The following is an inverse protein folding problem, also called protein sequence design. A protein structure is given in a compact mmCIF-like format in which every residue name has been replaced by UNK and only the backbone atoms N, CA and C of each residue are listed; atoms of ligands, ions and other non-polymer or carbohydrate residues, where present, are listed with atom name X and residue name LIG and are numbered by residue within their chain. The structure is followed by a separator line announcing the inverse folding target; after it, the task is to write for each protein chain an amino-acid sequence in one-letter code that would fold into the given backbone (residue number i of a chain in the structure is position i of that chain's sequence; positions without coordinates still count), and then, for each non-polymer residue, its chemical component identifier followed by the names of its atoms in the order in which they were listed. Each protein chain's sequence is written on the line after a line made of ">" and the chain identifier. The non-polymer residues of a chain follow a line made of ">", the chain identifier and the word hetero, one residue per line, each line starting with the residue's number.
data_IF_522474510898
#
_entry.id   IF_522474510898
#
_cell.length_a   1.000
_cell.length_b   1.000
_cell.length_c   1.000
_cell.angle_alpha   90.00
_cell.angle_beta   90.00
_cell.angle_gamma   90.00
#
_symmetry.space_group_name_H-M   'P 1'
#
loop_
_entity.id
_entity.type
_entity.pdbx_description
1 polymer ?
#
# COMPACT_ATOMS: atom_id res chain seq x y z
N UNK A 1 -5.06 -18.97 24.71
CA UNK A 1 -4.43 -19.43 23.77
C UNK A 1 -3.53 -18.48 22.97
N UNK A 2 -3.94 -17.66 22.87
CA UNK A 2 -3.52 -16.10 21.69
C UNK A 2 -2.76 -15.63 22.65
N UNK A 3 -2.97 -14.89 24.02
CA UNK A 3 -2.31 -14.32 24.80
C UNK A 3 -0.83 -15.22 25.23
N UNK A 4 -0.79 -16.24 25.53
CA UNK A 4 0.51 -17.20 25.67
C UNK A 4 1.21 -17.16 24.55
N UNK A 5 0.57 -17.57 23.47
CA UNK A 5 1.28 -17.14 22.30
C UNK A 5 2.08 -16.26 21.98
N UNK A 6 1.56 -14.67 21.96
CA UNK A 6 2.33 -13.46 21.85
C UNK A 6 3.39 -13.71 23.13
N UNK A 7 2.68 -14.11 24.49
CA UNK A 7 4.20 -13.59 25.65
C UNK A 7 5.14 -14.28 25.25
N UNK A 8 5.40 -15.48 24.53
CA UNK A 8 6.09 -16.62 24.23
C UNK A 8 6.77 -16.15 23.04
N UNK A 9 6.49 -15.04 22.38
CA UNK A 9 6.88 -14.60 20.70
C UNK A 9 7.94 -13.46 21.41
N UNK A 10 7.46 -12.85 22.46
CA UNK A 10 7.94 -11.41 23.18
C UNK A 10 9.23 -11.83 23.81
N UNK A 11 8.82 -12.98 25.13
CA UNK A 11 10.09 -13.24 25.69
C UNK A 11 10.96 -14.17 24.12
N UNK A 12 11.28 -15.09 23.43
CA UNK A 12 11.59 -15.60 22.67
C UNK A 12 12.69 -13.87 21.64
N UNK A 13 11.73 -12.65 21.60
CA UNK A 13 12.44 -11.89 20.86
C UNK A 13 13.38 -11.44 22.09
N UNK A 14 13.10 -11.29 23.21
CA UNK A 14 14.33 -10.47 24.06
C UNK A 14 15.41 -11.49 24.21
N UNK A 15 15.16 -13.15 24.34
CA UNK A 15 16.44 -14.16 24.28
C UNK A 15 17.17 -13.85 23.25
N UNK A 16 16.32 -13.82 22.00
CA UNK A 16 17.36 -13.89 21.24
C UNK A 16 17.91 -12.69 21.17
N UNK A 17 17.29 -11.77 21.44
CA UNK A 17 18.10 -10.09 21.17
C UNK A 17 19.32 -10.23 22.17
N UNK A 18 19.15 -10.96 24.00
CA UNK A 18 20.12 -10.63 24.59
C UNK A 18 21.47 -11.57 24.33
N UNK A 19 21.16 -12.66 23.78
CA UNK A 19 21.87 -13.69 23.33
C UNK A 19 22.63 -13.53 21.83
N UNK A 20 22.20 -12.54 21.22
CA UNK A 20 22.34 -12.67 19.84
C UNK A 20 21.98 -13.42 18.83
N UNK A 21 21.23 -14.33 19.49
CA UNK A 21 20.56 -15.68 18.28
C UNK A 21 19.96 -14.86 16.68
N UNK A 22 20.47 -14.67 16.06
CA UNK A 22 19.77 -14.81 14.55
C UNK A 22 19.85 -15.54 13.58
N UNK A 23 18.63 -15.49 12.66
CA UNK A 23 18.81 -16.44 12.11
C UNK A 23 18.36 -15.48 10.28
N UNK A 24 18.45 -16.27 9.18
CA UNK A 24 17.99 -15.67 7.97
C UNK A 24 16.51 -16.07 7.74
N UNK A 25 16.02 -14.52 7.13
CA UNK A 25 14.81 -14.36 6.82
C UNK A 25 14.68 -15.45 5.29
N UNK A 26 13.55 -15.29 4.93
CA UNK A 26 13.48 -16.12 3.21
C UNK A 26 13.47 -14.83 2.61
N UNK A 27 13.76 -15.42 0.77
CA UNK A 27 13.91 -14.51 -0.08
C UNK A 27 12.32 -14.22 -0.28
N UNK A 28 11.73 -12.87 -0.92
CA UNK A 28 11.15 -12.82 -1.01
C UNK A 28 11.12 -12.49 -2.49
N UNK A 29 9.80 -13.06 -3.50
CA UNK A 29 10.10 -13.41 -4.86
C UNK A 29 8.98 -11.74 -5.06
N UNK A 30 10.16 -10.53 -5.78
CA UNK A 30 9.67 -9.48 -5.89
C UNK A 30 8.74 -8.89 -6.85
N UNK A 31 8.26 -10.28 -7.89
CA UNK A 31 7.08 -10.02 -9.09
C UNK A 31 6.36 -11.17 -8.64
N UNK A 32 6.08 -11.49 -7.38
CA UNK A 32 5.08 -12.57 -7.05
C UNK A 32 3.32 -12.47 -7.57
N UNK A 33 3.18 -13.55 -8.19
CA UNK A 33 1.71 -13.29 -8.46
C UNK A 33 1.58 -12.32 -9.82
N UNK A 34 2.69 -12.28 -10.62
CA UNK A 34 2.37 -11.10 -11.48
C UNK A 34 1.29 -11.02 -12.68
N UNK A 35 0.42 -10.55 -12.91
CA UNK A 35 -0.95 -10.42 -13.51
C UNK A 35 -0.65 -8.87 -14.54
N UNK A 36 -1.44 -9.06 -15.74
CA UNK A 36 -1.27 -8.35 -16.87
C UNK A 36 -2.20 -8.24 -17.47
N UNK A 37 -3.22 -6.82 -17.49
CA UNK A 37 -4.32 -6.67 -18.35
C UNK A 37 -4.27 -5.47 -19.20
N UNK A 38 -5.09 -5.66 -20.23
CA UNK A 38 -5.46 -4.63 -21.38
C UNK A 38 -4.21 -3.63 -21.75
N UNK A 39 -3.60 -4.59 -22.63
CA UNK A 39 -1.83 -3.77 -22.86
C UNK A 39 -2.42 -2.82 -23.49
N UNK A 40 -1.05 -1.91 -23.77
CA UNK A 40 -1.46 -0.86 -24.75
C UNK A 40 -0.70 -0.75 -25.64
N UNK A 41 -0.45 -0.06 -26.50
CA UNK A 41 0.59 0.27 -27.76
C UNK A 41 1.05 1.44 -27.78
N UNK A 42 0.66 2.32 -26.48
CA UNK A 42 0.77 3.65 -26.38
C UNK A 42 2.28 3.46 -25.46
N UNK A 43 3.29 4.75 -25.82
CA UNK A 43 3.98 4.84 -24.74
C UNK A 43 4.11 5.08 -24.03
N UNK A 44 4.37 3.93 -23.16
CA UNK A 44 4.48 4.22 -21.56
C UNK A 44 5.67 5.26 -20.80
N UNK A 45 5.25 6.81 -20.33
CA UNK A 45 6.10 7.17 -19.52
C UNK A 45 5.50 8.05 -18.26
N UNK A 46 6.36 7.29 -17.28
CA UNK A 46 5.80 7.55 -16.12
C UNK A 46 6.06 8.65 -15.44
N UNK A 47 5.61 9.53 -15.27
CA UNK A 47 6.15 11.05 -14.53
C UNK A 47 7.28 10.23 -12.97
N UNK A 48 8.38 11.12 -13.05
CA UNK A 48 9.06 11.08 -12.05
C UNK A 48 9.39 11.80 -10.88
N UNK A 49 7.48 11.52 -10.69
CA UNK A 49 7.21 12.08 -8.92
C UNK A 49 6.57 10.94 -8.12
N UNK A 50 6.84 11.54 -6.90
CA UNK A 50 6.81 10.53 -5.45
C UNK A 50 6.43 11.20 -5.16
N UNK A 51 4.02 10.77 -4.76
CA UNK A 51 3.41 11.34 -3.51
C UNK A 51 2.96 10.58 -2.33
N UNK A 52 3.71 11.33 -1.54
CA UNK A 52 3.38 10.54 0.03
C UNK A 52 2.07 11.96 0.58
N UNK A 53 1.31 11.69 1.43
CA UNK A 53 0.35 12.12 2.28
C UNK A 53 1.09 12.10 4.13
N UNK A 54 1.18 12.71 4.76
CA UNK A 54 0.99 12.54 6.23
C UNK A 54 0.35 13.88 7.12
N UNK A 55 -0.40 13.28 8.10
CA UNK A 55 -1.02 13.96 8.62
C UNK A 55 -0.38 14.38 10.30
N UNK A 56 -0.52 15.32 10.31
CA UNK A 56 0.23 15.95 11.84
C UNK A 56 1.64 15.52 12.00
N UNK A 57 2.14 15.17 13.19
CA UNK A 57 3.86 14.99 13.13
C UNK A 57 4.10 13.83 12.45
N UNK A 58 5.10 13.73 11.66
CA UNK A 58 5.91 12.59 11.45
C UNK A 58 6.79 11.80 12.05
N UNK A 59 6.36 10.34 12.65
CA UNK A 59 7.49 9.49 13.73
C UNK A 59 8.65 9.52 12.82
N UNK A 60 9.82 9.52 13.96
CA UNK A 60 11.15 9.12 13.96
C UNK A 60 10.98 8.21 12.35
N UNK A 61 10.31 6.78 12.80
CA UNK A 61 10.10 5.88 11.44
C UNK A 61 9.84 5.74 10.43
N UNK A 62 9.07 6.45 10.24
CA UNK A 62 8.38 7.15 9.02
C UNK A 62 9.62 8.40 8.28
N UNK A 63 9.95 9.39 9.38
CA UNK A 63 10.56 10.22 8.70
C UNK A 63 12.17 9.41 8.21
N UNK A 64 12.53 7.80 8.35
CA UNK A 64 13.87 7.18 8.22
C UNK A 64 13.71 6.35 6.89
N UNK A 65 11.62 6.15 6.69
CA UNK A 65 11.22 5.80 5.33
C UNK A 65 11.33 6.80 4.19
N UNK A 66 10.57 8.06 4.68
CA UNK A 66 10.93 8.84 4.09
C UNK A 66 12.45 9.48 3.19
N UNK A 67 13.32 9.27 4.57
CA UNK A 67 14.36 10.02 3.71
C UNK A 67 15.60 8.56 2.96
N UNK A 68 15.02 7.43 3.22
CA UNK A 68 15.51 6.24 1.92
C UNK A 68 15.19 6.58 0.92
N UNK A 69 13.85 7.34 1.39
CA UNK A 69 12.98 6.82 0.03
C UNK A 69 13.74 7.92 -0.99
N UNK A 70 14.13 9.11 -0.90
CA UNK A 70 15.13 10.21 -1.28
C UNK A 70 16.63 9.48 -1.45
N UNK A 71 17.09 9.33 -0.66
CA UNK A 71 18.25 8.49 -1.48
C UNK A 71 18.42 7.65 -2.52
N UNK A 72 17.25 6.80 -2.52
CA UNK A 72 17.23 5.66 -2.79
C UNK A 72 16.98 5.91 -4.79
N UNK A 73 16.24 7.62 -4.60
CA UNK A 73 15.69 7.67 -5.83
C UNK A 73 15.90 9.09 -6.34
N UNK A 74 16.93 9.47 -6.59
CA UNK A 74 17.42 10.97 -6.37
C UNK A 74 17.11 11.24 -7.57
N UNK A 75 16.14 11.32 -8.61
CA UNK A 75 16.15 11.21 -10.21
C UNK A 75 14.58 11.33 -9.91
N UNK A 76 14.24 11.57 -8.59
CA UNK A 76 12.45 11.65 -8.56
C UNK A 76 11.94 12.81 -7.45
N UNK A 77 11.37 13.87 -8.06
CA UNK A 77 10.77 14.89 -6.76
C UNK A 77 9.78 14.30 -6.05
N UNK A 78 9.87 14.67 -4.79
CA UNK A 78 9.57 13.70 -3.80
C UNK A 78 9.00 14.68 -3.20
N UNK A 79 7.41 14.71 -3.32
CA UNK A 79 6.05 15.40 -2.16
C UNK A 79 5.67 14.94 -1.34
N UNK A 80 6.31 15.23 -0.22
CA UNK A 80 5.86 14.68 1.19
C UNK A 80 4.42 16.17 2.01
N UNK A 81 3.40 15.76 1.17
CA UNK A 81 2.33 16.45 1.69
C UNK A 81 1.44 16.73 3.42
N UNK A 82 1.16 17.27 3.28
CA UNK A 82 0.43 17.54 4.73
C UNK A 82 -0.81 18.64 4.77
N UNK A 83 -2.00 19.09 5.45
CA UNK A 83 -2.47 20.01 5.61
C UNK A 83 -2.47 21.17 5.40
N UNK A 84 -1.01 21.76 5.44
CA UNK A 84 -0.76 23.06 5.19
C UNK A 84 -0.05 23.26 3.49
N UNK A 85 -0.25 22.31 2.62
CA UNK A 85 0.92 22.52 1.67
C UNK A 85 0.33 21.83 0.56
N UNK A 86 -1.00 20.43 0.98
CA UNK A 86 -1.63 19.96 -0.46
C UNK A 86 -2.43 20.89 -1.41
N UNK A 87 -3.02 22.02 -0.69
CA UNK A 87 -3.82 22.74 -1.64
C UNK A 87 -2.74 23.63 -2.70
N UNK A 88 -1.88 22.77 -2.89
CA UNK A 88 -0.87 23.67 -4.07
C UNK A 88 -0.66 22.81 -5.06
N UNK A 89 -1.32 21.09 -4.91
CA UNK A 89 -1.41 20.37 -5.88
C UNK A 89 -2.69 19.83 -6.05
N UNK A 90 -3.47 19.86 -5.37
CA UNK A 90 -4.77 19.27 -5.05
C UNK A 90 -6.00 19.78 -4.50
N UNK A 91 -7.01 20.56 -5.14
CA UNK A 91 -8.17 21.44 -4.70
C UNK A 91 -9.89 20.48 -4.52
N UNK A 92 -9.58 19.47 -3.79
CA UNK A 92 -10.44 18.86 -3.40
C UNK A 92 -11.59 19.48 -2.58
N UNK A 93 -13.05 19.50 -3.15
CA UNK A 93 -13.79 19.94 -2.57
C UNK A 93 -14.62 19.39 -1.55
N UNK A 94 -13.97 19.49 0.18
CA UNK A 94 -14.34 18.38 0.80
C UNK A 94 -15.82 19.38 1.69
N UNK A 95 -16.40 20.35 1.06
CA UNK A 95 -17.75 20.96 2.03
C UNK A 95 -18.64 19.77 1.93
N UNK A 96 -18.62 19.39 0.84
CA UNK A 96 -19.81 18.07 1.00
C UNK A 96 -19.74 16.99 1.63
N UNK A 97 -18.13 16.44 2.02
CA UNK A 97 -17.84 15.57 2.94
C UNK A 97 -17.48 15.97 4.48
N UNK A 98 -18.36 16.21 5.06
CA UNK A 98 -18.24 16.63 6.41
C UNK A 98 -17.92 15.19 7.14
N UNK A 99 -18.57 14.13 7.13
CA UNK A 99 -18.68 12.81 8.06
C UNK A 99 -17.33 12.27 7.19
N UNK A 100 -16.37 12.42 6.26
CA UNK A 100 -15.06 11.73 5.94
C UNK A 100 -14.52 11.74 6.90
N UNK A 101 -13.69 10.81 7.15
CA UNK A 101 -12.62 10.27 7.70
C UNK A 101 -11.42 10.83 7.01
N UNK A 102 -10.28 10.51 7.68
CA UNK A 102 -8.87 11.21 7.38
C UNK A 102 -8.03 10.27 6.65
N UNK A 103 -8.64 9.00 6.50
CA UNK A 103 -8.14 7.54 5.55
C UNK A 103 -9.11 8.11 4.18
N UNK A 104 -10.60 8.28 4.58
CA UNK A 104 -11.33 8.46 2.87
C UNK A 104 -10.99 9.75 2.42
N UNK A 105 -10.40 11.25 3.30
CA UNK A 105 -9.94 12.01 2.50
C UNK A 105 -8.18 11.99 1.62
N UNK A 106 -7.61 11.23 2.51
CA UNK A 106 -6.50 10.74 1.74
C UNK A 106 -6.53 10.05 0.30
N UNK A 107 -7.54 8.91 0.70
CA UNK A 107 -7.55 8.45 -0.50
C UNK A 107 -8.38 8.95 -2.01
N UNK A 108 -9.33 10.30 -1.38
CA UNK A 108 -9.82 10.93 -2.61
C UNK A 108 -8.58 11.78 -3.00
N UNK A 109 -7.63 12.15 -2.11
CA UNK A 109 -6.28 12.74 -2.78
C UNK A 109 -5.67 12.10 -3.08
N UNK A 110 -5.34 10.70 -3.30
CA UNK A 110 -4.70 9.48 -4.21
C UNK A 110 -4.58 9.90 -5.14
N UNK A 111 -5.93 9.25 -5.47
CA UNK A 111 -6.67 9.33 -6.65
C UNK A 111 -6.72 10.92 -7.54
N UNK A 112 -7.20 11.58 -6.90
CA UNK A 112 -6.87 13.26 -7.06
C UNK A 112 -5.48 13.67 -7.96
N UNK A 113 -4.43 13.26 -7.53
CA UNK A 113 -2.72 13.33 -8.01
C UNK A 113 -2.65 12.21 -8.92
N UNK A 114 -3.21 11.23 -8.83
CA UNK A 114 -2.77 10.13 -10.00
C UNK A 114 -3.26 10.32 -11.17
N UNK A 115 -4.56 11.22 -11.40
CA UNK A 115 -5.28 11.73 -12.26
C UNK A 115 -4.41 12.62 -12.73
N UNK A 116 -4.20 13.62 -12.17
CA UNK A 116 -3.94 15.42 -12.56
C UNK A 116 -2.18 15.26 -12.86
N UNK A 117 -1.75 14.65 -11.89
CA UNK A 117 0.34 14.42 -11.86
C UNK A 117 0.63 13.36 -12.50
N UNK A 118 -0.08 12.07 -12.25
CA UNK A 118 0.34 10.40 -12.35
C UNK A 118 1.72 10.50 -11.50
N UNK A 119 3.04 9.89 -12.19
CA UNK A 119 4.13 9.19 -10.89
C UNK A 119 3.19 8.26 -9.86
N UNK A 120 4.08 8.29 -8.98
CA UNK A 120 4.20 6.85 -8.45
C UNK A 120 3.50 7.75 -6.64
N UNK A 121 1.92 7.21 -6.13
CA UNK A 121 1.75 7.42 -4.66
C UNK A 121 2.43 6.11 -4.07
N UNK A 122 2.82 6.24 -3.05
CA UNK A 122 2.94 5.26 -1.58
C UNK A 122 2.48 6.08 -0.14
N UNK A 123 2.35 5.04 0.41
CA UNK A 123 2.58 5.33 1.97
C UNK A 123 3.72 5.35 2.49
N UNK A 124 3.75 6.43 2.97
CA UNK A 124 5.16 7.76 3.81
C UNK A 124 5.69 6.57 4.68
N UNK A 125 5.18 5.64 5.25
CA UNK A 125 5.43 4.62 5.40
C UNK A 125 6.28 3.16 5.23
N UNK A 126 6.43 2.56 4.17
CA UNK A 126 6.87 2.21 3.48
C UNK A 126 8.75 1.89 3.59
N UNK A 127 9.11 1.34 3.56
CA UNK A 127 10.38 0.37 4.11
C UNK A 127 11.04 0.30 2.91
N UNK A 128 11.51 0.90 2.20
CA UNK A 128 12.42 1.18 0.73
C UNK A 128 13.82 -0.01 1.07
N UNK A 129 14.47 -1.02 0.51
CA UNK A 129 15.37 -1.00 -0.20
C UNK A 129 15.67 -0.98 -1.69
N UNK A 130 15.18 -0.83 -2.63
CA UNK A 130 15.75 -0.77 -4.11
C UNK A 130 14.54 0.61 -4.36
N UNK A 131 15.39 1.02 -5.54
CA UNK A 131 15.03 2.33 -6.38
C UNK A 131 13.68 1.95 -6.81
N UNK A 132 12.68 2.73 -7.40
CA UNK A 132 11.31 2.59 -7.71
C UNK A 132 11.15 2.67 -9.18
N UNK A 133 12.31 2.23 -10.05
CA UNK A 133 12.69 2.42 -11.16
C UNK A 133 11.80 1.15 -11.46
N UNK A 134 12.04 0.19 -11.08
CA UNK A 134 11.79 -1.40 -11.71
C UNK A 134 9.94 -0.82 -11.76
N UNK A 135 9.22 -0.42 -11.46
CA UNK A 135 7.82 0.22 -11.21
C UNK A 135 7.73 0.89 -13.29
N UNK A 136 8.48 1.41 -13.31
CA UNK A 136 8.58 1.94 -14.61
C UNK A 136 9.11 1.12 -15.46
N UNK A 137 9.87 0.17 -15.45
CA UNK A 137 10.49 -0.90 -16.14
C UNK A 137 9.34 -2.22 -16.24
N UNK A 138 8.67 -1.74 -15.49
CA UNK A 138 7.72 -3.12 -15.36
C UNK A 138 6.62 -2.84 -16.39
N UNK A 139 6.08 -1.62 -16.04
CA UNK A 139 5.26 -1.32 -16.86
C UNK A 139 5.23 -0.80 -18.08
N UNK A 140 6.58 -0.82 -18.67
CA UNK A 140 7.23 -0.54 -20.43
C UNK A 140 7.39 -1.98 -20.78
N UNK A 141 8.02 -3.45 -19.91
CA UNK A 141 8.12 -4.48 -19.85
C UNK A 141 6.52 -4.65 -20.68
N UNK A 142 5.50 -4.61 -19.44
CA UNK A 142 4.26 -5.15 -19.52
C UNK A 142 3.06 -4.62 -20.41
N UNK A 143 4.05 -3.32 -21.00
CA UNK A 143 2.91 -2.46 -22.08
C UNK A 143 1.58 -1.91 -20.99
N UNK A 144 1.72 -1.57 -20.18
CA UNK A 144 0.90 -0.94 -19.04
C UNK A 144 1.13 0.11 -18.81
N UNK A 145 -0.81 1.26 -18.66
CA UNK A 145 -0.26 2.47 -18.23
C UNK A 145 -0.43 2.55 -16.99
N UNK A 146 -0.70 1.67 -16.17
CA UNK A 146 -0.66 1.71 -14.45
C UNK A 146 0.57 0.27 -13.98
N UNK A 147 0.50 0.86 -12.37
CA UNK A 147 1.00 -0.38 -11.81
C UNK A 147 -0.12 -0.39 -10.38
N UNK A 148 -0.28 -1.30 -10.02
CA UNK A 148 -0.50 -1.70 -8.51
C UNK A 148 -0.17 -2.78 -7.96
N UNK A 149 -0.52 -2.95 -6.48
CA UNK A 149 -0.39 -4.07 -5.89
C UNK A 149 -1.71 -4.67 -5.56
N UNK A 150 -2.24 -6.23 -5.86
CA UNK A 150 -3.37 -6.75 -5.46
C UNK A 150 -3.33 -7.51 -4.30
N UNK A 151 -4.38 -8.14 -3.12
CA UNK A 151 -4.56 -8.04 -2.28
C UNK A 151 -4.96 -9.87 -2.67
N UNK A 152 -4.62 -11.02 -3.32
CA UNK A 152 -4.87 -12.41 -2.62
C UNK A 152 -5.33 -13.00 -2.31
N UNK A 153 -5.59 -12.62 -0.83
CA UNK A 153 -6.52 -13.21 -0.17
C UNK A 153 -8.28 -12.32 0.21
N UNK A 154 -8.06 -10.98 -0.47
CA UNK A 154 -9.80 -10.88 -1.16
C UNK A 154 -9.88 -10.66 -2.51
N UNK A 155 -9.55 -11.45 -3.09
CA UNK A 155 -10.04 -12.09 -4.16
C UNK A 155 -10.34 -13.04 -4.67
N UNK A 156 -11.17 -13.48 -4.59
CA UNK A 156 -11.99 -14.86 -5.62
C UNK A 156 -12.01 -14.62 -7.13
N UNK A 157 -12.65 -13.69 -7.81
CA UNK A 157 -12.29 -13.61 -9.15
C UNK A 157 -10.46 -12.92 -9.43
N UNK A 158 -9.90 -13.83 -10.12
CA UNK A 158 -8.66 -12.98 -10.76
C UNK A 158 -9.13 -11.90 -12.18
N UNK A 159 -10.22 -12.29 -12.54
CA UNK A 159 -10.22 -11.20 -13.97
C UNK A 159 -11.23 -9.87 -12.90
N UNK A 160 -11.21 -9.47 -11.96
CA UNK A 160 -11.15 -8.17 -11.12
C UNK A 160 -10.35 -8.59 -9.80
N UNK A 161 -8.91 -8.36 -10.27
CA UNK A 161 -8.33 -8.15 -8.67
C UNK A 161 -8.80 -7.67 -7.70
N UNK A 162 -8.94 -7.90 -6.47
CA UNK A 162 -8.79 -6.33 -5.87
C UNK A 162 -7.46 -5.85 -5.22
N UNK A 163 -7.54 -4.56 -5.96
CA UNK A 163 -6.71 -3.73 -5.74
C UNK A 163 -6.17 -2.80 -4.33
N UNK A 164 -4.96 -3.34 -4.10
CA UNK A 164 -4.46 -1.96 -3.03
C UNK A 164 -4.30 -0.90 -3.36
N UNK A 165 -4.66 0.01 -2.77
CA UNK A 165 -4.48 1.91 -3.47
C UNK A 165 -3.17 2.37 -2.23
N UNK A 166 -2.67 1.51 -1.38
CA UNK A 166 -1.16 2.00 -0.58
C UNK A 166 -0.15 2.62 -1.27
N UNK A 167 -0.15 1.78 -2.65
CA UNK A 167 0.74 2.44 -3.82
C UNK A 167 0.51 2.08 -5.10
N UNK A 168 0.39 2.99 -5.78
CA UNK A 168 -0.24 3.20 -7.13
C UNK A 168 0.82 4.36 -8.02
N UNK A 169 1.36 3.37 -9.56
CA UNK A 169 1.36 4.07 -10.24
C UNK A 169 0.87 4.23 -11.28
N UNK A 170 1.11 5.49 -12.12
CA UNK A 170 0.16 6.46 -13.53
C UNK A 170 0.89 7.00 -14.37
N UNK A 171 0.71 6.47 -15.77
CA UNK A 171 0.72 7.91 -16.55
C UNK A 171 -0.33 9.04 -16.40
N UNK A 172 0.14 10.69 -16.63
CA UNK A 172 -0.79 11.51 -16.59
C UNK A 172 -2.01 11.11 -17.10
N UNK A 173 -2.85 11.88 -16.01
CA UNK A 173 -4.27 12.15 -17.34
C UNK A 173 -5.15 10.26 -17.50
N UNK A 174 -4.99 9.37 -16.67
CA UNK A 174 -5.33 8.21 -16.48
C UNK A 174 -6.38 8.22 -16.17
N UNK A 175 -7.53 8.06 -17.20
CA UNK A 175 -9.07 8.11 -16.77
C UNK A 175 -9.62 7.22 -15.78
N UNK A 176 -9.01 5.91 -15.43
CA UNK A 176 -9.15 5.05 -14.55
C UNK A 176 -9.41 5.78 -13.31
N UNK A 177 -8.35 6.62 -13.48
CA UNK A 177 -7.70 7.77 -11.47
C UNK A 177 -9.35 8.14 -11.19
N UNK A 178 -9.75 8.81 -12.08
CA UNK A 178 -10.79 9.85 -12.43
C UNK A 178 -12.10 9.26 -11.76
N UNK A 179 -12.28 8.29 -12.61
CA UNK A 179 -13.40 7.25 -12.49
C UNK A 179 -13.44 6.71 -10.92
N UNK A 180 -12.29 6.47 -10.41
CA UNK A 180 -12.14 5.82 -9.36
C UNK A 180 -12.30 6.88 -8.09
N UNK A 181 -11.53 8.12 -8.72
CA UNK A 181 -12.20 9.36 -7.14
C UNK A 181 -13.40 10.03 -7.59
N UNK A 182 -13.88 9.46 -8.71
CA UNK A 182 -15.55 10.28 -8.42
C UNK A 182 -16.60 9.17 -8.01
N UNK A 183 -16.09 7.57 -8.16
CA UNK A 183 -17.26 6.89 -7.37
C UNK A 183 -16.68 6.85 -6.44
N UNK A 184 -15.62 7.24 -5.45
CA UNK A 184 -15.28 6.76 -4.19
C UNK A 184 -16.22 8.08 -3.60
N UNK A 185 -15.79 9.51 -4.26
CA UNK A 185 -16.50 10.82 -4.08
C UNK A 185 -18.05 10.18 -4.03
N UNK A 186 -18.95 10.01 -4.46
CA UNK A 186 -20.01 9.12 -4.36
C UNK A 186 -20.75 8.38 -3.33
N UNK A 187 -19.51 7.58 -3.17
CA UNK A 187 -19.82 6.78 -1.58
C UNK A 187 -19.73 7.38 -0.59
N UNK A 188 -18.38 8.50 -0.46
CA UNK A 188 -18.62 8.82 0.75
C UNK A 188 -19.71 9.77 1.04
N UNK A 189 -20.10 10.98 -0.23
CA UNK A 189 -21.21 11.46 0.51
C UNK A 189 -22.18 11.28 0.63
N UNK A 190 -22.97 9.63 0.13
CA UNK A 190 -24.09 8.87 0.23
C UNK A 190 -23.67 8.18 1.81
N UNK A 191 -22.29 8.37 2.66
CA UNK A 191 -22.24 7.50 3.46
C UNK A 191 -21.96 5.75 2.75
N UNK A 192 -20.66 5.75 3.60
CA UNK A 192 -20.08 4.12 2.80
C UNK A 192 -21.16 3.20 3.48
N UNK A 193 -22.05 3.11 4.05
CA UNK A 193 -22.91 2.13 5.12
C UNK A 193 -24.16 2.09 3.55
N UNK A 194 -24.63 3.70 3.15
CA UNK A 194 -25.94 3.59 1.93
C UNK A 194 -25.33 3.01 1.12
N UNK A 195 -23.96 3.36 -0.06
CA UNK A 195 -23.42 3.28 -0.57
C UNK A 195 -23.32 1.73 -0.68
N UNK A 196 -23.31 0.87 0.00
CA UNK A 196 -23.37 -0.54 0.12
C UNK A 196 -24.20 -1.52 0.30
N UNK A 197 -25.35 -0.32 0.76
CA UNK A 197 -26.81 -1.09 0.94
C UNK A 197 -27.30 -0.55 -0.64
N UNK A 198 -27.17 0.35 -1.31
CA UNK A 198 -27.49 0.37 -2.35
C UNK A 198 -27.11 -0.46 -3.80
N UNK A 199 -25.61 -0.70 -3.64
CA UNK A 199 -24.73 -2.13 -4.24
C UNK A 199 -25.78 -3.71 -4.00
N UNK A 200 -25.73 -3.61 -3.01
CA UNK A 200 -26.67 -4.62 -2.84
C UNK A 200 -28.53 -4.94 -2.78
N UNK A 201 -28.85 -3.44 -3.14
CA UNK A 201 -30.23 -3.40 -3.69
C UNK A 201 -30.05 -3.27 -5.58
N UNK A 202 -29.38 -2.90 -5.98
CA UNK A 202 -29.44 -2.98 -7.40
C UNK A 202 -28.74 -3.54 -8.20
N UNK A 203 -27.73 -4.13 -7.87
CA UNK A 203 -26.76 -5.18 -8.50
C UNK A 203 -26.90 -6.45 -8.32
N UNK A 204 -27.20 -7.39 -9.76
CA UNK A 204 -27.79 -8.85 -9.45
C UNK A 204 -26.82 -9.80 -9.13
N UNK A 205 -25.06 -9.45 -9.10
CA UNK A 205 -24.28 -10.19 -8.65
C UNK A 205 -23.14 -9.27 -7.67
N UNK A 206 -23.95 -9.36 -6.28
CA UNK A 206 -22.99 -8.47 -5.32
C UNK A 206 -21.64 -9.02 -4.62
N UNK A 207 -21.90 -10.36 -4.30
CA UNK A 207 -20.70 -11.30 -3.98
C UNK A 207 -19.56 -11.51 -4.79
N UNK A 208 -19.54 -11.06 -6.34
CA UNK A 208 -18.55 -10.89 -7.01
C UNK A 208 -17.91 -9.62 -6.94
N UNK A 209 -19.17 -8.79 -6.51
CA UNK A 209 -18.25 -6.75 -6.67
C UNK A 209 -17.63 -6.58 -5.27
N UNK A 210 -18.22 -7.48 -4.23
CA UNK A 210 -17.24 -7.46 -2.58
C UNK A 210 -16.38 -8.04 -2.77
N UNK A 211 -16.32 -9.13 -3.31
CA UNK A 211 -15.15 -10.79 -2.84
C UNK A 211 -15.08 -10.76 -1.74
N UNK A 212 -14.01 -10.75 -1.32
CA UNK A 212 -13.59 -11.38 -0.31
C UNK A 212 -13.13 -10.10 1.08
N UNK A 213 -13.41 -8.64 0.16
CA UNK A 213 -12.93 -7.64 1.04
C UNK A 213 -13.74 -7.64 2.37
N UNK A 214 -13.26 -7.49 3.75
CA UNK A 214 -13.83 -7.69 4.99
C UNK A 214 -14.14 -6.08 4.83
N UNK A 215 -14.93 -5.70 6.10
CA UNK A 215 -15.52 -4.39 6.43
C UNK A 215 -15.59 -3.69 5.28
N UNK A 216 -16.47 -3.72 4.53
CA UNK A 216 -16.51 -3.07 2.87
C UNK A 216 -17.11 -1.46 3.72
N UNK A 217 -16.91 -1.06 4.34
CA UNK A 217 -17.78 0.67 4.89
C UNK A 217 -16.49 1.23 5.48
N UNK A 218 -15.16 0.61 5.70
CA UNK A 218 -14.20 1.14 6.46
C UNK A 218 -13.28 0.82 4.91
N UNK A 219 -13.22 0.08 3.83
CA UNK A 219 -12.63 -0.22 2.44
C UNK A 219 -13.74 0.29 1.40
N UNK A 220 -14.40 1.01 2.07
CA UNK A 220 -15.20 1.38 0.67
C UNK A 220 -14.42 1.98 -0.51
N UNK A 221 -12.83 2.62 -0.49
CA UNK A 221 -12.57 3.02 -1.85
C UNK A 221 -11.80 1.29 -2.38
N UNK A 222 -12.08 0.08 -1.98
CA UNK A 222 -11.73 -1.22 -2.89
C UNK A 222 -13.17 -1.61 -3.47
N UNK A 223 -14.11 -1.28 -2.79
CA UNK A 223 -15.25 -1.39 -3.19
C UNK A 223 -15.85 -0.21 -4.43
N UNK A 224 -15.44 0.74 -4.12
CA UNK A 224 -15.34 1.46 -5.52
C UNK A 224 -14.68 1.55 -6.93
N UNK A 225 -13.57 1.26 -6.62
CA UNK A 225 -12.78 0.05 -7.33
C UNK A 225 -13.45 -0.81 -7.99
N UNK A 226 -13.74 -1.67 -7.19
CA UNK A 226 -14.54 -3.04 -7.92
C UNK A 226 -15.25 -2.80 -9.10
N UNK A 227 -16.64 -1.78 -8.52
CA UNK A 227 -17.16 -1.25 -8.98
C UNK A 227 -17.34 -0.43 -10.34
N UNK A 228 -15.89 0.27 -11.07
CA UNK A 228 -15.46 1.00 -11.67
C UNK A 228 -14.82 -0.31 -12.44
N UNK A 229 -13.72 -0.96 -11.94
CA UNK A 229 -13.38 -2.19 -13.28
C UNK A 229 -14.08 -2.96 -13.92
N UNK A 230 -15.14 -3.46 -13.48
CA UNK A 230 -16.46 -4.02 -13.99
C UNK A 230 -17.17 -2.98 -15.07
N UNK A 231 -17.00 -1.90 -14.91
CA UNK A 231 -17.42 -0.57 -16.51
C UNK A 231 -15.99 -0.99 -17.37
N UNK A 232 -15.17 -0.46 -16.96
CA UNK A 232 -14.20 -0.31 -17.86
C UNK A 232 -12.87 -1.09 -16.73
N UNK A 233 -12.11 -2.10 -17.15
CA UNK A 233 -10.90 -2.23 -16.64
C UNK A 233 -9.19 -2.06 -16.83
N UNK A 234 -8.73 -1.15 -16.33
CA UNK A 234 -7.27 -0.47 -17.04
C UNK A 234 -6.54 -1.25 -17.67
N UNK A 235 -5.82 -0.64 -18.60
CA UNK A 235 -3.96 -1.75 -18.35
C UNK A 235 -3.56 -0.88 -17.45
N UNK A 236 -3.02 -2.43 -17.01
CA UNK A 236 -2.60 -2.15 -15.44
C UNK A 236 -1.39 -3.66 -15.28
N UNK A 237 -0.39 -3.56 -14.87
CA UNK A 237 0.49 -4.73 -14.48
C UNK A 237 0.11 -4.57 -12.73
N UNK A 238 -0.13 -5.67 -12.05
CA UNK A 238 -0.20 -6.01 -10.62
C UNK A 238 0.61 -7.12 -10.14
N UNK A 239 1.27 -6.99 -8.86
CA UNK A 239 1.87 -7.76 -7.95
C UNK A 239 1.12 -8.28 -7.37
N UNK A 240 1.42 -9.34 -6.19
CA UNK A 240 0.34 -10.20 -4.90
C UNK A 240 1.14 -9.55 -3.96
N UNK A 241 0.45 -8.48 -3.55
CA UNK A 241 0.97 -7.93 -1.99
C UNK A 241 1.05 -9.17 -0.58
N UNK A 242 0.40 -10.07 -0.38
CA UNK A 242 0.33 -11.08 0.60
C UNK A 242 1.66 -12.00 0.45
N UNK A 243 2.47 -12.09 -0.93
CA UNK A 243 3.67 -13.14 -1.04
C UNK A 243 4.59 -11.66 -1.15
N UNK A 244 4.64 -10.59 -1.36
CA UNK A 244 5.51 -9.94 -1.43
C UNK A 244 5.08 -8.87 -0.34
N UNK A 245 4.76 -7.55 -0.62
CA UNK A 245 5.03 -6.47 0.05
C UNK A 245 4.09 -6.66 1.86
N UNK A 246 3.39 -7.32 1.77
CA UNK A 246 2.52 -7.72 3.42
C UNK A 246 3.60 -9.22 3.15
N UNK A 247 4.66 -10.00 2.95
CA UNK A 247 5.11 -11.36 3.25
C UNK A 247 5.26 -11.77 4.34
N UNK A 248 5.99 -10.71 5.45
CA UNK A 248 5.68 -11.23 7.29
C UNK A 248 4.96 -10.75 7.69
N UNK A 249 4.11 -9.96 7.46
CA UNK A 249 2.98 -10.16 8.06
C UNK A 249 1.75 -11.12 7.56
N UNK A 250 1.74 -11.46 6.60
CA UNK A 250 0.93 -13.00 6.34
C UNK A 250 1.69 -13.95 6.44
N UNK A 251 3.11 -14.28 6.46
CA UNK A 251 3.63 -15.61 6.69
C UNK A 251 3.77 -15.40 8.17
N UNK A 252 3.45 -14.71 9.06
CA UNK A 252 3.31 -14.90 10.52
C UNK A 252 2.15 -14.73 11.00
N UNK A 253 0.88 -15.08 10.25
CA UNK A 253 -0.47 -14.86 10.26
C UNK A 253 -0.86 -13.23 11.21
N UNK A 254 -0.11 -11.93 11.14
CA UNK A 254 -0.36 -11.07 11.66
C UNK A 254 0.22 -11.24 13.12
N UNK A 255 0.87 -12.14 13.15
CA UNK A 255 1.63 -11.90 15.40
C UNK A 255 2.80 -10.62 14.67
N UNK A 256 2.65 -9.52 15.05
CA UNK A 256 3.23 -8.94 15.75
C UNK A 256 4.38 -9.08 15.77
N UNK A 257 4.42 -9.53 17.30
CA UNK A 257 6.10 -10.73 18.58
C UNK A 257 7.04 -11.11 16.61
N UNK A 258 6.45 -12.00 15.31
CA UNK A 258 7.34 -12.63 14.97
C UNK A 258 7.60 -11.61 14.08
N UNK A 259 6.86 -10.83 13.65
CA UNK A 259 7.01 -9.79 12.64
C UNK A 259 8.21 -9.07 13.39
N UNK A 260 8.33 -8.45 14.34
CA UNK A 260 9.49 -8.07 15.19
C UNK A 260 10.84 -8.85 14.95
N UNK A 261 10.28 -10.00 15.51
CA UNK A 261 11.84 -11.21 15.18
C UNK A 261 12.17 -11.00 13.85
N UNK A 262 11.43 -11.22 12.77
CA UNK A 262 11.63 -10.90 11.78
C UNK A 262 12.37 -9.74 11.17
N UNK A 263 12.31 -8.58 11.25
CA UNK A 263 12.73 -7.23 10.73
C UNK A 263 13.56 -6.95 12.11
N UNK A 264 13.48 -6.83 13.18
CA UNK A 264 14.82 -6.46 14.20
C UNK A 264 15.72 -7.20 14.97
N UNK A 265 15.29 -8.53 14.25
CA UNK A 265 16.49 -9.37 14.80
C UNK A 265 17.12 -10.06 13.48
N UNK A 266 16.47 -10.55 12.93
CA UNK A 266 16.80 -12.00 11.87
C UNK A 266 17.98 -11.13 10.61
N UNK A 267 18.90 -11.68 10.32
CA UNK A 267 19.46 -11.06 8.93
C UNK A 267 18.26 -11.10 7.59
N UNK A 268 18.45 -10.14 6.74
CA UNK A 268 17.75 -10.26 5.73
C UNK A 268 18.34 -11.79 4.54
N UNK A 269 17.49 -11.52 3.72
CA UNK A 269 18.05 -12.72 2.71
C UNK A 269 19.18 -12.27 1.70
N UNK A 270 19.48 -13.13 0.59
CA UNK A 270 20.66 -12.25 0.40
C UNK A 270 20.48 -11.55 -0.65
N UNK A 271 19.24 -11.46 -1.34
CA UNK A 271 18.72 -10.30 -2.16
C UNK A 271 17.23 -10.00 -1.08
N UNK A 272 17.63 -8.49 -1.39
CA UNK A 272 16.55 -8.06 -0.48
C UNK A 272 15.09 -7.93 -1.18
N UNK A 273 13.61 -7.71 -0.41
CA UNK A 273 12.62 -7.83 -1.46
C UNK A 273 13.03 -5.80 -1.51
N UNK A 274 12.22 -5.57 -2.79
CA UNK A 274 12.71 -4.07 -3.18
C UNK A 274 11.71 -2.94 -2.05
N UNK A 275 10.88 -3.44 -1.50
CA UNK A 275 10.32 -2.62 -0.04
C UNK A 275 9.22 -3.67 0.60
N UNK A 276 8.94 -3.04 1.61
CA UNK A 276 8.12 -4.01 2.77
C UNK A 276 7.11 -2.78 3.12
N UNK A 277 5.72 -2.99 3.52
CA UNK A 277 4.63 -2.13 3.45
C UNK A 277 4.13 -2.68 4.93
N UNK A 278 4.32 -1.91 6.18
CA UNK A 278 3.88 -2.96 7.64
C UNK A 278 2.51 -1.58 7.67
N UNK A 279 1.67 -2.86 8.25
CA UNK A 279 0.06 -2.39 8.47
C UNK A 279 0.31 -1.43 9.90
N UNK A 280 -0.81 -0.68 10.19
CA UNK A 280 -0.25 0.45 11.46
C UNK A 280 -0.44 -0.15 12.63
N UNK A 281 -1.39 -1.39 13.08
CA UNK A 281 -0.72 -2.42 14.08
C UNK A 281 0.89 -2.66 13.91
N UNK A 282 1.38 -3.26 13.50
CA UNK A 282 2.18 -4.03 13.08
C UNK A 282 3.70 -2.87 13.21
N UNK A 283 3.40 -1.85 12.32
CA UNK A 283 4.28 -0.84 12.05
C UNK A 283 4.28 0.20 13.95
N UNK A 284 3.17 0.23 14.64
CA UNK A 284 3.21 0.83 15.92
C UNK A 284 3.55 -0.05 16.68
N UNK A 285 4.20 -1.24 16.56
CA UNK A 285 4.32 -2.21 17.30
C UNK A 285 5.90 -2.36 17.59
N UNK A 286 6.06 -2.12 16.40
CA UNK A 286 7.88 -2.47 15.85
C UNK A 286 8.39 -1.21 15.99
N UNK A 287 7.48 0.66 16.23
CA UNK A 287 8.19 1.51 16.53
C UNK A 287 8.79 1.71 17.87
N UNK A 288 7.71 0.91 18.81
CA UNK A 288 8.29 1.06 20.54
C UNK A 288 9.18 0.18 20.37
N UNK A 289 9.96 -0.63 19.66
CA UNK A 289 11.46 -1.23 19.62
C UNK A 289 12.53 -0.48 19.08
N UNK A 290 12.43 -0.06 17.82
CA UNK A 290 13.08 0.84 16.74
C UNK A 290 13.08 2.07 17.79
N UNK A 291 12.52 2.84 18.46
CA UNK A 291 12.68 3.99 19.31
C UNK A 291 13.64 3.85 20.61
N UNK A 292 14.06 2.40 20.80
CA UNK A 292 14.51 2.13 22.13
C UNK A 292 16.12 1.41 21.79
N UNK A 293 16.50 1.34 20.07
CA UNK A 293 17.55 1.31 19.53
C UNK A 293 17.25 -0.78 19.87
N UNK A 294 16.85 -1.21 20.18
CA UNK A 294 16.23 -2.22 20.16
C UNK A 294 16.59 -3.18 18.77
N UNK A 295 17.02 -3.38 17.96
CA UNK A 295 17.62 -4.06 16.85
C UNK A 295 18.86 -4.47 16.85
N UNK A 296 19.12 -5.03 15.91
CA UNK A 296 20.45 -5.48 15.02
C UNK A 296 20.97 -4.51 13.84
N UNK A 297 22.10 -4.25 13.93
CA UNK A 297 22.74 -3.77 12.74
C UNK A 297 22.79 -4.70 11.54
N UNK A 298 22.25 -4.30 10.47
CA UNK A 298 22.19 -4.89 9.08
C UNK A 298 20.67 -6.09 9.40
N UNK A 299 19.79 -5.68 10.25
CA UNK A 299 18.30 -6.22 10.16
C UNK A 299 17.70 -4.85 9.13
N UNK A 300 16.55 -5.72 8.82
CA UNK A 300 15.26 -4.74 8.05
C UNK A 300 15.16 -3.47 8.90
N UNK A 301 14.99 -3.69 9.59
CA UNK A 301 14.41 -1.98 9.99
C UNK A 301 15.66 -1.26 10.95
N UNK A 302 17.26 -1.67 10.22
CA UNK A 302 18.29 -0.89 10.02
C UNK A 302 18.27 0.29 9.30
N UNK A 303 17.49 1.46 9.09
CA UNK A 303 17.27 2.42 8.09
C UNK A 303 17.42 3.98 9.06
#
# INVERSE_FOLDING_TARGET
>A
MKIFKKLFYLVKFHLMYSYKIRHKNKKIDNYAGLLTFNQTEETIVLPKKLWMYWENDIPEFVEKCIDRMREKNPEYEVFVLNPENVNQYSHIDFSQLKDATAQQKADLLRFDLMYNHGGIWLDASIILYDRLDWISELMVEKKTANFAYYRRKNTTNLNFPVLENWLLASVGHNIFFKQWYEELYLAIQQTPKKYIQNIKATESNTKDIFQQISNLEYLVAYVACQKIMRKNFPSISLIDCDENAFYYQVKNRWVKEKILINMAINYPADEHPKLIKLAGKERNYLCQFYNKGMYFEGSLIDI
#
